data_IF_456670546152
#
_entry.id   IF_456670546152
#
_cell.length_a   1.000
_cell.length_b   1.000
_cell.length_c   1.000
_cell.angle_alpha   90.00
_cell.angle_beta   90.00
_cell.angle_gamma   90.00
#
_symmetry.space_group_name_H-M   'P 1'
#
loop_
_entity.id
_entity.type
_entity.pdbx_description
1 polymer ?
#
# COMPACT_ATOMS: atom_id res chain seq x y z
N UNK A 1 7.79 25.45 10.63
CA UNK A 1 6.84 25.50 10.05
C UNK A 1 5.62 26.40 9.91
N UNK A 2 5.84 27.89 10.00
CA UNK A 2 4.67 28.70 9.90
C UNK A 2 5.13 29.80 8.48
N UNK A 3 6.19 29.66 7.74
CA UNK A 3 6.39 30.67 6.77
C UNK A 3 5.51 30.66 5.65
N UNK A 4 5.29 28.93 5.41
CA UNK A 4 4.59 28.64 3.38
C UNK A 4 3.19 29.02 3.96
N UNK A 5 2.54 29.01 4.78
CA UNK A 5 1.01 29.06 5.27
C UNK A 5 0.34 30.76 4.53
N UNK A 6 1.09 31.54 4.78
CA UNK A 6 1.13 32.63 4.29
C UNK A 6 1.18 33.14 2.73
N UNK A 7 1.29 31.80 2.35
CA UNK A 7 1.48 32.55 0.38
C UNK A 7 -0.19 32.40 -0.11
N UNK A 8 -1.02 31.93 0.86
CA UNK A 8 -2.24 31.57 0.30
C UNK A 8 -3.80 32.21 0.60
N UNK A 9 -2.87 33.48 1.60
CA UNK A 9 -4.17 34.04 2.29
C UNK A 9 -4.25 35.34 2.23
N UNK A 10 -4.59 36.08 1.20
CA UNK A 10 -4.58 37.60 0.74
C UNK A 10 -4.83 37.46 -0.84
N UNK A 11 -4.96 39.07 -1.01
CA UNK A 11 -5.47 39.34 -2.05
C UNK A 11 -3.71 39.69 -3.15
N UNK A 12 -2.86 39.42 -2.86
CA UNK A 12 -0.93 39.02 -3.83
C UNK A 12 -1.19 37.62 -3.82
N UNK A 13 -1.66 36.69 -2.87
CA UNK A 13 -1.57 35.54 -3.36
C UNK A 13 -2.76 35.16 -4.39
N UNK A 14 -3.46 35.91 -4.15
CA UNK A 14 -4.89 35.48 -5.48
C UNK A 14 -4.15 36.00 -6.98
N UNK A 15 -3.84 37.25 -6.50
CA UNK A 15 -3.24 38.01 -8.24
C UNK A 15 -2.00 37.11 -8.87
N UNK A 16 -0.91 36.48 -7.99
CA UNK A 16 -0.20 36.02 -7.76
C UNK A 16 -0.48 34.60 -8.78
N UNK A 17 -1.37 33.96 -8.41
CA UNK A 17 -1.80 33.02 -8.90
C UNK A 17 -2.62 33.05 -10.10
N UNK A 18 -3.77 34.20 -10.30
CA UNK A 18 -3.75 34.11 -11.39
C UNK A 18 -2.70 34.80 -12.38
N UNK A 19 -2.15 35.74 -12.09
CA UNK A 19 -1.04 36.06 -13.24
C UNK A 19 -0.26 34.41 -13.75
N UNK A 20 0.07 34.10 -12.85
CA UNK A 20 0.77 32.71 -13.45
C UNK A 20 -0.18 31.83 -14.51
N UNK A 21 -1.11 31.45 -13.71
CA UNK A 21 -2.38 30.71 -14.48
C UNK A 21 -2.56 31.40 -16.09
N UNK A 22 -2.68 32.81 -16.26
CA UNK A 22 -2.62 33.88 -17.44
C UNK A 22 -1.68 33.74 -18.31
N UNK A 23 -0.38 33.78 -17.66
CA UNK A 23 1.08 33.77 -18.18
C UNK A 23 1.02 32.53 -19.13
N UNK A 24 0.43 30.80 -18.25
CA UNK A 24 0.47 29.85 -18.99
C UNK A 24 -0.13 30.00 -20.24
N UNK A 25 -1.59 30.29 -19.68
CA UNK A 25 -2.82 30.11 -21.19
C UNK A 25 -2.18 31.53 -22.57
N UNK A 26 -1.29 32.09 -22.22
CA UNK A 26 -0.62 33.01 -22.88
C UNK A 26 0.23 32.40 -23.81
N UNK A 27 1.46 31.55 -22.77
CA UNK A 27 2.52 30.93 -24.02
C UNK A 27 1.59 30.21 -25.00
N UNK A 28 0.71 29.15 -24.49
CA UNK A 28 -0.11 28.29 -25.19
C UNK A 28 -1.11 28.83 -26.18
N UNK A 29 -1.29 29.77 -26.31
CA UNK A 29 -1.61 31.07 -27.28
C UNK A 29 -1.39 31.19 -28.39
N UNK A 30 0.32 31.56 -27.80
CA UNK A 30 1.27 31.90 -28.92
C UNK A 30 1.89 31.10 -30.05
N UNK A 31 1.74 29.91 -28.71
CA UNK A 31 2.45 28.22 -29.30
C UNK A 31 1.26 27.82 -30.57
N UNK A 32 0.51 27.63 -30.34
CA UNK A 32 -0.84 27.06 -30.62
C UNK A 32 -1.51 27.68 -31.66
N UNK A 33 -1.26 29.22 -31.86
CA UNK A 33 -2.12 30.50 -32.22
C UNK A 33 -3.42 30.48 -31.33
N UNK A 34 -4.32 29.89 -31.18
CA UNK A 34 -5.89 29.84 -30.84
C UNK A 34 -5.67 29.16 -29.89
N UNK A 35 -6.59 29.82 -28.67
CA UNK A 35 -7.14 29.48 -27.21
C UNK A 35 -8.17 29.43 -27.53
N UNK A 36 -9.48 29.30 -27.58
CA UNK A 36 -11.33 29.49 -27.60
C UNK A 36 -11.87 29.76 -26.45
N UNK A 37 -11.58 28.82 -25.88
CA UNK A 37 -11.52 28.76 -24.21
C UNK A 37 -11.73 30.43 -23.51
N UNK A 38 -10.28 31.18 -24.16
CA UNK A 38 -10.17 31.87 -23.32
C UNK A 38 -10.04 33.43 -24.16
N UNK A 39 -11.04 33.41 -25.29
CA UNK A 39 -11.23 34.41 -26.27
C UNK A 39 -10.01 34.91 -27.00
N UNK A 40 -8.73 34.17 -27.02
CA UNK A 40 -7.37 34.69 -27.46
C UNK A 40 -7.67 33.94 -28.87
N UNK A 41 -8.22 34.83 -29.90
CA UNK A 41 -7.95 34.28 -31.44
C UNK A 41 -7.06 34.42 -32.26
N UNK A 42 -5.48 34.83 -32.21
CA UNK A 42 -4.67 35.57 -32.94
C UNK A 42 -3.66 35.28 -31.89
N UNK A 43 -2.12 34.63 -32.36
CA UNK A 43 -0.85 34.82 -31.79
C UNK A 43 -0.61 36.46 -31.25
N UNK A 44 -1.41 37.09 -32.14
CA UNK A 44 -0.78 38.57 -31.05
C UNK A 44 -1.92 38.98 -30.36
N UNK A 45 -2.78 38.42 -30.02
CA UNK A 45 -3.82 38.28 -28.44
C UNK A 45 -3.02 37.74 -27.71
N UNK A 46 -2.40 36.63 -27.63
CA UNK A 46 -1.86 36.10 -26.99
C UNK A 46 -0.18 36.48 -26.50
N UNK A 47 0.47 37.31 -27.13
CA UNK A 47 1.12 37.78 -27.58
C UNK A 47 1.30 39.72 -25.92
N UNK A 48 0.42 39.63 -26.22
CA UNK A 48 -0.29 41.36 -25.58
C UNK A 48 -1.01 40.63 -24.27
N UNK A 49 -1.73 39.56 -24.08
CA UNK A 49 -1.73 38.87 -22.65
C UNK A 49 -0.51 37.80 -21.97
N UNK A 50 0.21 37.89 -22.73
CA UNK A 50 1.19 37.24 -22.27
C UNK A 50 2.23 38.71 -21.43
N UNK A 51 1.97 39.64 -21.77
CA UNK A 51 3.09 40.98 -21.42
C UNK A 51 1.85 41.19 -20.01
N UNK A 52 0.85 41.34 -20.33
CA UNK A 52 -0.30 41.86 -18.85
C UNK A 52 0.16 40.85 -18.43
N UNK A 53 -0.15 39.49 -18.40
CA UNK A 53 0.49 38.48 -16.87
C UNK A 53 1.64 38.78 -16.32
N UNK A 54 2.89 38.82 -16.94
CA UNK A 54 3.95 39.08 -16.29
C UNK A 54 3.71 40.19 -15.30
N UNK A 55 3.20 41.17 -15.75
CA UNK A 55 3.00 42.43 -14.85
C UNK A 55 2.26 42.59 -13.18
N UNK A 56 0.93 41.41 -14.04
CA UNK A 56 0.29 40.99 -12.82
C UNK A 56 0.74 40.13 -11.89
N UNK A 57 2.05 39.12 -12.00
CA UNK A 57 3.19 38.54 -11.49
C UNK A 57 3.42 39.27 -10.38
N UNK A 58 4.32 40.25 -11.34
CA UNK A 58 5.20 41.04 -10.27
C UNK A 58 4.27 42.64 -9.70
N UNK A 59 3.05 42.92 -9.72
CA UNK A 59 2.14 43.30 -8.92
C UNK A 59 1.87 42.02 -7.48
N UNK A 60 1.24 41.21 -7.76
CA UNK A 60 1.62 39.81 -7.03
C UNK A 60 2.13 39.79 -6.00
N UNK A 61 3.48 39.93 -6.10
CA UNK A 61 4.78 39.44 -5.17
C UNK A 61 5.37 41.35 -4.42
N UNK A 62 4.66 42.15 -5.15
CA UNK A 62 5.25 43.52 -4.13
C UNK A 62 4.38 44.05 -2.96
N UNK A 63 2.66 43.35 -2.75
CA UNK A 63 1.63 43.34 -1.98
C UNK A 63 1.86 42.17 -1.04
N UNK A 64 2.97 41.85 -0.52
CA UNK A 64 3.18 40.69 0.43
C UNK A 64 3.02 41.55 1.80
N UNK A 65 2.51 41.47 2.93
CA UNK A 65 2.75 42.09 3.93
C UNK A 65 4.15 42.14 4.57
N UNK A 66 5.17 43.04 5.29
CA UNK A 66 6.51 42.67 6.04
C UNK A 66 5.97 42.14 7.50
N UNK A 67 5.83 41.01 7.67
CA UNK A 67 5.68 41.29 9.08
C UNK A 67 7.17 41.36 10.18
N UNK A 68 7.03 43.11 10.29
CA UNK A 68 7.85 43.60 11.56
C UNK A 68 7.07 42.79 13.11
N UNK A 69 7.62 41.84 13.53
CA UNK A 69 7.54 41.42 15.02
C UNK A 69 8.14 41.65 15.89
N UNK A 70 8.34 42.65 15.86
CA UNK A 70 9.44 43.40 17.34
C UNK A 70 8.27 42.91 18.32
N UNK A 71 9.06 42.22 19.29
CA UNK A 71 8.58 41.79 20.75
C UNK A 71 10.21 42.18 21.77
N UNK A 72 9.95 42.63 22.72
CA UNK A 72 10.76 43.33 23.24
C UNK A 72 11.11 42.42 24.57
N UNK A 73 12.63 41.58 25.10
CA UNK A 73 13.06 41.17 26.01
C UNK A 73 14.04 42.20 26.84
N UNK A 74 14.21 42.38 28.29
CA UNK A 74 15.09 43.59 28.81
C UNK A 74 16.46 43.22 28.73
N UNK A 75 16.96 44.35 29.05
CA UNK A 75 18.53 45.00 28.86
C UNK A 75 19.34 43.95 29.60
N UNK A 76 20.73 43.88 29.81
CA UNK A 76 21.49 44.17 30.21
C UNK A 76 22.75 43.00 29.35
N UNK A 77 23.93 44.13 29.85
CA UNK A 77 25.41 43.44 28.99
C UNK A 77 26.31 43.72 27.56
N UNK A 78 26.88 45.05 27.95
CA UNK A 78 27.56 45.57 26.84
C UNK A 78 29.07 44.64 26.82
N UNK A 79 29.53 45.37 25.41
CA UNK A 79 30.88 45.45 25.24
C UNK A 79 31.31 45.25 24.03
N UNK A 80 31.54 46.42 23.73
CA UNK A 80 32.98 47.03 22.63
C UNK A 80 33.23 46.28 21.10
N UNK A 81 32.98 46.62 20.07
CA UNK A 81 33.84 47.36 19.41
C UNK A 81 34.43 46.95 18.10
N UNK A 82 34.92 47.14 16.69
CA UNK A 82 34.23 47.13 15.34
C UNK A 82 35.78 46.45 14.36
N UNK A 83 35.79 46.92 13.46
CA UNK A 83 35.18 46.54 11.75
C UNK A 83 36.56 46.34 10.80
N UNK A 84 36.29 45.25 9.82
CA UNK A 84 36.68 45.76 8.30
C UNK A 84 36.73 44.21 7.83
N UNK A 85 36.42 44.33 6.72
CA UNK A 85 36.65 44.03 5.01
C UNK A 85 37.35 42.32 5.01
N UNK A 86 36.77 41.91 3.87
CA UNK A 86 36.87 41.02 2.97
C UNK A 86 38.91 40.93 2.12
N UNK A 87 39.56 39.57 2.57
CA UNK A 87 40.08 39.46 1.41
C UNK A 87 40.11 37.90 1.19
N UNK A 88 41.22 37.49 -0.11
CA UNK A 88 40.76 36.10 -0.81
C UNK A 88 41.93 35.05 -0.56
N UNK A 89 41.56 33.92 -0.45
CA UNK A 89 41.94 32.73 -1.37
C UNK A 89 43.65 32.49 -1.16
N UNK A 90 43.75 30.97 -0.67
CA UNK A 90 44.51 29.78 -0.97
C UNK A 90 44.32 28.66 0.06
N UNK A 91 44.39 27.28 -0.90
CA UNK A 91 44.39 26.58 -0.27
C UNK A 91 46.00 25.97 0.28
N UNK A 92 45.91 25.67 1.97
CA UNK A 92 46.83 24.68 2.45
C UNK A 92 46.78 23.39 2.80
N UNK A 93 47.66 22.62 2.29
CA UNK A 93 47.60 21.54 2.55
C UNK A 93 47.81 21.12 3.97
N UNK A 94 47.06 20.17 4.51
CA UNK A 94 47.75 19.54 6.00
C UNK A 94 47.50 18.10 6.16
N UNK A 95 48.18 17.49 6.11
CA UNK A 95 48.57 16.44 6.84
C UNK A 95 47.72 15.61 7.47
N UNK A 96 47.24 14.22 6.74
CA UNK A 96 46.59 13.15 7.27
C UNK A 96 47.22 12.55 8.61
N UNK A 97 46.28 12.48 9.97
CA UNK A 97 46.82 12.63 11.01
C UNK A 97 45.86 10.75 11.53
N UNK A 98 46.48 9.60 10.99
CA UNK A 98 46.02 8.68 11.71
C UNK A 98 45.65 8.07 13.01
N UNK A 99 44.99 8.19 13.50
CA UNK A 99 44.05 7.95 15.15
C UNK A 99 43.82 6.98 14.68
N UNK A 100 44.43 6.27 15.24
CA UNK A 100 44.37 4.51 15.85
C UNK A 100 42.65 4.81 16.77
N UNK A 101 42.20 4.21 15.99
CA UNK A 101 40.78 3.57 17.35
C UNK A 101 41.13 2.24 17.43
N UNK A 102 41.12 2.05 18.95
CA UNK A 102 41.26 1.00 19.50
C UNK A 102 39.43 0.34 19.51
N UNK A 103 39.58 -0.98 19.37
CA UNK A 103 38.60 -1.79 18.72
C UNK A 103 37.73 -1.98 20.33
N UNK A 104 36.79 -1.11 20.80
CA UNK A 104 36.01 -1.70 21.87
C UNK A 104 34.77 -2.90 21.45
N UNK A 105 35.30 -4.42 21.84
CA UNK A 105 34.84 -5.47 21.66
C UNK A 105 33.02 -5.18 22.41
N UNK A 106 32.50 -5.36 21.03
CA UNK A 106 31.48 -4.87 20.87
C UNK A 106 30.60 -6.53 21.64
N UNK A 107 29.55 -6.19 22.94
CA UNK A 107 28.58 -7.44 23.04
C UNK A 107 27.93 -7.53 21.96
N UNK A 108 27.28 -8.65 21.83
CA UNK A 108 26.26 -8.91 20.59
C UNK A 108 25.02 -8.38 20.37
N UNK A 109 24.78 -7.02 19.83
CA UNK A 109 23.71 -6.92 19.82
C UNK A 109 22.35 -7.76 19.44
N UNK A 110 21.64 -7.85 20.05
CA UNK A 110 20.38 -8.81 19.86
C UNK A 110 19.29 -8.28 19.06
N UNK A 111 19.19 -8.94 17.76
CA UNK A 111 18.11 -8.15 17.11
C UNK A 111 16.96 -8.49 17.46
N UNK A 112 15.96 -7.31 17.78
CA UNK A 112 15.18 -7.86 18.75
C UNK A 112 13.74 -7.89 18.04
N UNK A 113 14.16 -7.55 16.26
CA UNK A 113 12.74 -7.86 15.81
C UNK A 113 13.04 -9.55 14.82
N UNK A 114 14.21 -9.61 15.54
CA UNK A 114 14.86 -11.68 14.74
C UNK A 114 14.48 -12.47 15.87
N UNK A 115 14.80 -11.89 17.29
CA UNK A 115 13.79 -13.38 17.88
C UNK A 115 12.34 -12.62 18.43
N UNK A 116 11.75 -12.60 17.80
CA UNK A 116 10.29 -12.06 17.80
C UNK A 116 9.80 -12.85 16.54
N UNK A 117 10.51 -12.71 15.29
CA UNK A 117 10.48 -13.34 14.04
C UNK A 117 10.79 -15.05 14.24
N UNK A 118 11.76 -15.13 15.04
CA UNK A 118 12.06 -16.57 15.31
C UNK A 118 11.07 -17.31 16.80
N UNK A 119 10.33 -16.45 17.23
CA UNK A 119 9.16 -17.23 18.70
C UNK A 119 7.70 -17.31 17.79
N UNK A 120 7.77 -16.97 16.23
CA UNK A 120 6.09 -16.24 15.35
C UNK A 120 5.88 -17.81 15.25
N UNK A 121 4.81 -18.06 15.69
CA UNK A 121 4.02 -19.21 15.12
C UNK A 121 3.93 -19.50 13.65
N UNK A 122 4.28 -20.68 12.93
CA UNK A 122 3.80 -21.25 11.33
C UNK A 122 2.76 -20.53 11.01
N UNK A 123 2.87 -19.90 9.46
CA UNK A 123 1.26 -19.12 8.95
C UNK A 123 0.79 -18.15 9.68
N UNK A 124 1.31 -17.58 10.34
CA UNK A 124 1.11 -16.19 10.98
C UNK A 124 2.11 -14.89 9.78
N UNK A 125 1.74 -13.60 9.85
CA UNK A 125 2.23 -12.65 9.13
C UNK A 125 3.37 -12.35 9.58
N UNK A 126 3.48 -12.63 11.39
CA UNK A 126 4.94 -12.32 11.73
C UNK A 126 6.13 -13.35 11.56
N UNK A 127 5.89 -14.39 11.56
CA UNK A 127 6.56 -15.23 10.87
C UNK A 127 7.08 -15.20 8.90
N UNK A 128 5.97 -14.34 8.05
CA UNK A 128 6.06 -14.50 7.04
C UNK A 128 7.30 -13.15 6.87
N UNK A 129 7.00 -12.65 7.53
CA UNK A 129 8.17 -11.24 7.98
C UNK A 129 9.71 -11.94 7.75
N UNK A 130 9.95 -13.04 8.56
CA UNK A 130 11.17 -13.89 8.32
C UNK A 130 11.44 -14.08 6.85
N UNK A 131 10.59 -14.32 5.95
CA UNK A 131 11.18 -14.45 4.79
C UNK A 131 11.32 -13.74 3.94
N UNK A 132 10.60 -12.35 3.99
CA UNK A 132 11.08 -11.14 3.18
C UNK A 132 12.67 -10.90 3.19
N UNK A 133 12.73 -10.86 1.64
CA UNK A 133 14.37 -10.08 1.49
C UNK A 133 14.43 -9.24 1.80
N UNK A 134 15.64 -8.31 3.17
CA UNK A 134 15.78 -7.16 3.60
C UNK A 134 16.97 -6.75 2.84
N UNK A 135 16.70 -5.56 1.92
CA UNK A 135 17.47 -4.36 0.93
C UNK A 135 17.02 -3.29 1.16
N UNK A 136 18.73 -2.65 1.33
CA UNK A 136 18.21 -0.93 1.04
C UNK A 136 17.23 -0.34 -0.44
N UNK A 137 17.01 0.53 -0.57
CA UNK A 137 15.88 1.23 -1.47
C UNK A 137 17.07 1.28 -2.86
N UNK A 138 16.22 0.63 -3.74
CA UNK A 138 16.65 1.14 -5.02
C UNK A 138 16.63 2.37 -5.84
N UNK A 139 16.96 2.87 -7.10
CA UNK A 139 16.84 4.26 -7.38
C UNK A 139 15.50 4.36 -8.09
N UNK A 140 15.12 5.34 -8.11
CA UNK A 140 13.50 5.70 -8.67
C UNK A 140 13.59 6.20 -10.58
N UNK A 141 14.82 5.72 -11.05
CA UNK A 141 14.98 5.87 -12.26
C UNK A 141 14.18 5.10 -13.29
N UNK A 142 13.41 5.47 -14.07
CA UNK A 142 12.81 5.22 -15.48
C UNK A 142 11.43 4.68 -14.34
N UNK A 143 11.02 5.43 -13.11
CA UNK A 143 9.72 4.89 -12.58
C UNK A 143 8.67 5.98 -13.27
N UNK A 144 7.84 5.33 -14.14
CA UNK A 144 6.24 6.34 -14.16
C UNK A 144 5.32 4.95 -13.51
N UNK A 145 3.95 5.61 -13.01
CA UNK A 145 2.87 4.46 -12.74
C UNK A 145 2.19 3.92 -13.88
N UNK A 146 2.35 4.49 -14.89
CA UNK A 146 2.28 3.64 -16.65
C UNK A 146 3.38 2.54 -16.51
N UNK A 147 4.33 2.53 -15.80
CA UNK A 147 5.17 1.29 -15.64
C UNK A 147 4.12 0.25 -15.26
N UNK A 148 3.12 0.33 -14.45
CA UNK A 148 2.39 -1.18 -14.46
C UNK A 148 1.15 -0.78 -14.94
N UNK A 149 1.17 -0.80 -16.38
CA UNK A 149 -0.04 -0.80 -17.39
C UNK A 149 -1.07 0.19 -17.20
N UNK A 150 -2.01 -0.34 -17.55
CA UNK A 150 -3.61 0.87 -17.24
C UNK A 150 -4.23 0.42 -16.22
N UNK A 151 -4.76 1.76 -15.44
CA UNK A 151 -4.94 1.35 -14.20
C UNK A 151 -6.47 0.81 -14.51
N UNK A 152 -6.57 -0.58 -12.83
CA UNK A 152 -8.15 -1.12 -13.06
C UNK A 152 -8.00 -1.97 -14.27
N UNK A 153 -7.20 -2.43 -14.81
CA UNK A 153 -7.02 -3.32 -16.01
C UNK A 153 -7.86 -4.77 -15.49
N UNK A 154 -9.46 -5.34 -15.51
CA UNK A 154 -9.65 -6.84 -15.43
C UNK A 154 -8.15 -8.00 -15.52
N UNK A 155 -8.26 -8.40 -14.46
CA UNK A 155 -6.95 -8.99 -14.63
C UNK A 155 -7.51 -10.59 -14.41
N UNK A 156 -8.93 -10.63 -13.39
CA UNK A 156 -9.65 -11.91 -13.51
C UNK A 156 -10.25 -12.02 -14.46
N UNK A 157 -10.89 -11.55 -15.15
CA UNK A 157 -11.79 -11.56 -16.70
C UNK A 157 -13.12 -11.81 -16.12
N UNK A 158 -13.43 -10.76 -15.30
CA UNK A 158 -14.91 -11.04 -14.31
C UNK A 158 -15.56 -10.29 -15.18
N UNK A 159 -15.52 -9.23 -16.14
CA UNK A 159 -16.03 -8.38 -16.70
C UNK A 159 -15.99 -6.99 -15.86
N UNK A 160 -15.50 -6.53 -14.43
CA UNK A 160 -15.81 -5.49 -13.84
C UNK A 160 -14.03 -5.01 -13.93
N UNK A 161 -13.55 -3.83 -14.24
CA UNK A 161 -12.22 -3.47 -13.94
C UNK A 161 -12.34 -3.07 -12.08
N UNK A 162 -10.74 -3.32 -11.80
CA UNK A 162 -10.28 -4.00 -10.57
C UNK A 162 -10.80 -2.29 -9.52
N UNK A 163 -11.07 -1.23 -10.07
CA UNK A 163 -11.65 -0.38 -9.58
C UNK A 163 -13.12 -0.54 -9.15
N UNK A 164 -13.79 -1.40 -9.62
CA UNK A 164 -14.89 -1.35 -9.24
C UNK A 164 -15.05 -2.69 -8.54
N UNK A 165 -14.29 -3.96 -8.56
CA UNK A 165 -14.09 -4.79 -8.13
C UNK A 165 -14.03 -4.24 -6.26
N UNK A 166 -13.24 -3.51 -6.34
CA UNK A 166 -12.88 -2.75 -4.88
C UNK A 166 -13.87 -2.40 -3.96
N UNK A 167 -14.47 -1.26 -5.03
CA UNK A 167 -15.14 -0.06 -4.63
C UNK A 167 -16.85 -1.12 -4.61
N UNK A 168 -16.91 -2.62 -4.95
CA UNK A 168 -17.72 -3.39 -4.63
C UNK A 168 -18.11 -3.90 -3.58
N UNK A 169 -16.69 -4.61 -2.91
CA UNK A 169 -16.27 -5.06 -1.80
C UNK A 169 -16.29 -3.98 -0.69
N UNK A 170 -15.38 -3.24 -1.11
CA UNK A 170 -15.44 -2.09 0.39
C UNK A 170 -16.66 -1.24 0.77
N UNK A 171 -17.47 -1.00 -0.23
CA UNK A 171 -18.56 0.16 -0.36
C UNK A 171 -19.76 -0.66 0.48
N UNK A 172 -20.45 -0.02 1.59
CA UNK A 172 -21.78 -0.61 1.46
C UNK A 172 -22.77 -0.05 0.99
N UNK A 173 -23.66 -0.41 0.63
CA UNK A 173 -25.42 0.22 0.31
C UNK A 173 -24.96 1.12 -1.18
N UNK A 174 -24.42 0.27 -1.74
CA UNK A 174 -23.96 0.54 -3.20
C UNK A 174 -25.07 0.64 -4.07
N UNK A 175 -25.19 1.52 -5.12
CA UNK A 175 -25.46 1.78 -6.45
C UNK A 175 -25.08 1.21 -7.37
N UNK A 176 -25.76 0.60 -8.38
CA UNK A 176 -24.90 0.22 -9.41
C UNK A 176 -25.50 0.74 -10.82
N UNK A 177 -24.84 0.99 -12.05
CA UNK A 177 -24.98 1.67 -13.31
C UNK A 177 -26.06 0.58 -13.70
N UNK A 178 -27.49 0.45 -14.31
CA UNK A 178 -28.31 -0.10 -15.12
C UNK A 178 -27.28 -0.47 -16.38
N UNK A 179 -27.54 -2.01 -17.26
CA UNK A 179 -27.08 -1.89 -18.14
C UNK A 179 -25.41 -2.34 -17.91
N UNK A 180 -24.46 -2.44 -17.04
CA UNK A 180 -22.99 -2.59 -16.90
C UNK A 180 -22.80 -4.19 -16.07
N UNK A 181 -23.86 -4.85 -16.40
CA UNK A 181 -24.20 -6.36 -15.72
C UNK A 181 -23.76 -6.18 -14.04
N UNK A 182 -24.08 -4.84 -12.99
CA UNK A 182 -23.39 -5.12 -11.68
C UNK A 182 -22.69 -4.97 -11.84
N UNK A 183 -21.30 -4.51 -12.55
CA UNK A 183 -20.14 -3.79 -12.35
C UNK A 183 -19.93 -2.56 -11.80
N UNK A 184 -20.38 -1.38 -12.50
CA UNK A 184 -20.17 0.39 -12.22
C UNK A 184 -21.12 0.47 -10.85
N UNK A 185 -20.24 0.79 -9.62
CA UNK A 185 -20.35 1.50 -9.15
C UNK A 185 -20.89 2.80 -8.97
N UNK A 186 -22.40 3.31 -8.75
CA UNK A 186 -22.47 4.47 -8.99
C UNK A 186 -22.54 5.48 -7.47
N UNK A 187 -22.88 4.89 -6.41
CA UNK A 187 -22.43 5.70 -5.15
C UNK A 187 -22.54 4.59 -4.29
N UNK A 188 -22.21 5.04 -2.79
CA UNK A 188 -22.14 3.99 -1.56
C UNK A 188 -21.69 4.76 -0.64
N UNK A 189 -21.11 3.95 0.59
CA UNK A 189 -20.28 4.40 1.71
C UNK A 189 -19.42 3.55 2.15
N UNK A 190 -18.26 4.26 2.33
CA UNK A 190 -17.17 3.92 3.03
C UNK A 190 -17.00 4.05 4.35
N UNK A 191 -16.73 2.81 5.02
CA UNK A 191 -16.68 2.67 6.14
C UNK A 191 -14.62 3.14 6.20
N UNK A 192 -14.08 4.22 6.00
CA UNK A 192 -12.68 4.43 5.82
C UNK A 192 -11.66 3.34 6.32
N UNK A 193 -11.50 2.29 6.34
CA UNK A 193 -10.48 1.45 7.08
C UNK A 193 -8.91 2.05 8.03
N UNK A 194 -8.31 3.34 6.83
CA UNK A 194 -7.50 3.90 7.51
C UNK A 194 -7.55 4.85 8.42
N UNK A 195 -8.59 5.35 8.88
CA UNK A 195 -8.92 6.75 9.46
C UNK A 195 -10.28 6.33 10.45
N UNK A 196 -11.06 4.93 10.37
CA UNK A 196 -12.20 5.05 10.96
C UNK A 196 -13.60 5.69 10.76
N UNK A 197 -13.22 6.95 9.69
CA UNK A 197 -14.65 7.28 9.51
C UNK A 197 -15.29 7.11 8.12
N UNK A 198 -16.62 7.89 7.83
CA UNK A 198 -17.46 7.29 7.67
C UNK A 198 -17.68 8.54 5.81
N UNK A 199 -17.59 7.92 4.51
CA UNK A 199 -16.97 8.66 3.43
C UNK A 199 -18.20 8.43 3.03
N UNK A 200 -18.71 9.11 1.59
CA UNK A 200 -19.94 9.19 1.23
C UNK A 200 -18.77 9.15 0.14
N UNK A 201 -19.42 7.82 -1.39
CA UNK A 201 -19.12 7.60 -2.45
C UNK A 201 -19.79 8.18 -3.22
N UNK A 202 -19.70 9.10 -4.37
CA UNK A 202 -20.42 9.91 -5.76
C UNK A 202 -19.67 9.50 -6.96
N UNK A 203 -20.07 8.76 -7.66
CA UNK A 203 -19.12 7.86 -8.85
C UNK A 203 -19.12 9.80 -9.36
N UNK A 204 -17.84 10.13 -9.98
CA UNK A 204 -17.86 11.88 -10.63
C UNK A 204 -17.01 11.54 -11.60
N UNK A 205 -16.98 11.99 -12.71
CA UNK A 205 -16.27 12.43 -13.43
C UNK A 205 -14.59 13.63 -13.35
N UNK A 206 -14.70 13.90 -12.10
CA UNK A 206 -14.29 14.55 -11.99
C UNK A 206 -12.94 14.37 -11.16
N UNK A 207 -11.94 14.74 -11.52
CA UNK A 207 -10.37 14.13 -11.14
C UNK A 207 -10.32 14.24 -9.44
N UNK A 208 -11.32 14.71 -8.41
CA UNK A 208 -11.41 15.03 -6.86
C UNK A 208 -12.72 13.76 -6.80
N UNK A 209 -12.36 12.54 -6.70
CA UNK A 209 -13.03 11.64 -5.82
C UNK A 209 -12.86 11.62 -4.48
N UNK A 210 -13.68 11.51 -3.47
CA UNK A 210 -13.32 11.77 -2.15
C UNK A 210 -13.25 10.14 -1.62
N UNK A 211 -13.73 8.93 -2.35
CA UNK A 211 -12.84 7.72 -2.10
C UNK A 211 -11.85 7.58 -3.39
N UNK A 212 -10.70 6.87 -2.46
CA UNK A 212 -9.66 6.32 -4.31
C UNK A 212 -9.74 5.02 -3.74
N UNK A 213 -9.04 4.29 -4.30
CA UNK A 213 -8.34 3.06 -4.56
C UNK A 213 -6.54 2.92 -3.92
N UNK A 214 -6.34 2.67 -2.99
CA UNK A 214 -4.95 2.64 -2.65
C UNK A 214 -4.04 1.37 -2.83
N UNK A 215 -2.60 1.72 -3.17
CA UNK A 215 -2.30 0.17 -3.32
C UNK A 215 -1.50 0.32 -1.65
N UNK A 216 -2.12 -0.63 -1.12
CA UNK A 216 -1.48 -1.19 0.44
C UNK A 216 -0.03 -1.32 0.50
N UNK A 217 0.37 -1.65 -0.49
CA UNK A 217 2.04 -1.09 -0.73
C UNK A 217 2.15 -0.64 -2.14
N UNK A 218 2.31 0.65 -2.06
CA UNK A 218 2.46 1.53 -3.08
C UNK A 218 3.32 1.23 -4.23
N UNK A 219 2.88 1.73 -5.52
CA UNK A 219 3.82 1.26 -6.54
C UNK A 219 5.50 1.86 -6.77
N UNK A 220 5.21 2.75 -6.36
CA UNK A 220 6.97 3.66 -6.44
C UNK A 220 7.50 2.70 -5.46
N UNK A 221 6.79 2.79 -4.02
CA UNK A 221 7.76 1.59 -2.97
C UNK A 221 8.13 0.22 -3.49
N UNK A 222 6.82 -0.44 -4.64
CA UNK A 222 7.08 -1.42 -5.13
C UNK A 222 8.61 -1.48 -6.20
N UNK A 223 8.61 -0.37 -6.83
CA UNK A 223 10.18 -0.08 -7.98
C UNK A 223 11.02 -0.22 -6.84
N UNK A 224 11.26 0.52 -6.48
CA UNK A 224 12.55 0.45 -5.13
C UNK A 224 12.86 -0.49 -4.63
N UNK A 225 12.07 -1.35 -4.39
CA UNK A 225 11.84 -2.37 -3.64
C UNK A 225 12.28 -3.91 -4.71
N UNK A 226 11.92 -4.04 -6.05
CA UNK A 226 12.15 -4.83 -6.90
C UNK A 226 11.68 -4.77 -8.03
N UNK A 227 10.73 -3.64 -8.04
CA UNK A 227 9.29 -3.85 -9.50
C UNK A 227 9.86 -3.57 -10.39
N UNK A 228 10.79 -2.36 -10.41
CA UNK A 228 11.76 -2.20 -11.40
C UNK A 228 12.59 -2.98 -12.58
N UNK A 229 12.73 -4.53 -12.13
CA UNK A 229 13.35 -5.17 -13.06
C UNK A 229 12.20 -6.22 -13.27
N UNK A 230 11.00 -6.23 -13.22
CA UNK A 230 9.74 -7.15 -13.10
C UNK A 230 9.42 -7.35 -14.76
N UNK A 231 8.88 -8.27 -15.63
CA UNK A 231 8.13 -7.92 -16.47
C UNK A 231 6.99 -7.27 -16.69
N UNK A 232 6.33 -6.72 -17.47
CA UNK A 232 5.03 -5.90 -17.61
C UNK A 232 4.04 -6.21 -17.07
N UNK A 233 3.95 -7.63 -17.59
CA UNK A 233 2.66 -8.63 -17.47
C UNK A 233 2.46 -8.39 -15.18
N UNK A 234 3.79 -8.65 -15.03
CA UNK A 234 4.11 -9.33 -13.67
C UNK A 234 3.33 -7.53 -13.06
N UNK A 235 3.83 -6.58 -13.42
CA UNK A 235 3.80 -5.04 -12.78
C UNK A 235 2.59 -5.09 -13.19
N UNK A 236 1.33 -4.90 -14.36
CA UNK A 236 0.22 -4.95 -14.02
C UNK A 236 -0.37 -5.98 -13.52
N UNK A 237 -0.08 -7.23 -13.30
CA UNK A 237 -0.80 -7.96 -12.06
C UNK A 237 -0.54 -7.92 -10.79
N UNK A 238 0.43 -6.87 -9.80
CA UNK A 238 0.64 -5.94 -9.00
C UNK A 238 0.01 -4.77 -8.53
N UNK A 239 -0.33 -4.33 -9.95
CA UNK A 239 -0.75 -3.04 -9.78
C UNK A 239 -2.68 -3.06 -9.77
N UNK A 240 -3.01 -4.83 -9.87
CA UNK A 240 -4.66 -4.63 -10.39
C UNK A 240 -4.96 -5.96 -9.43
N UNK A 241 -3.66 -6.47 -8.26
CA UNK A 241 -4.02 -7.79 -7.00
C UNK A 241 -5.15 -7.03 -6.11
N UNK A 242 -6.37 -6.94 -6.01
CA UNK A 242 -7.19 -7.08 -5.03
C UNK A 242 -6.49 -7.19 -3.67
N UNK A 243 -5.56 -8.14 -3.78
CA UNK A 243 -5.04 -8.16 -2.43
C UNK A 243 -3.69 -6.85 -2.12
N UNK A 244 -3.58 -6.18 -3.07
CA UNK A 244 -3.22 -4.93 -3.01
C UNK A 244 -3.95 -3.94 -2.76
N UNK A 245 -5.38 -3.70 -3.62
CA UNK A 245 -6.14 -2.78 -3.86
C UNK A 245 -7.08 -2.36 -2.19
N UNK A 246 -7.28 -1.32 -1.97
CA UNK A 246 -7.92 -1.08 -0.41
C UNK A 246 -8.86 -0.19 -1.27
N UNK A 247 -10.33 0.29 -1.09
CA UNK A 247 -11.03 1.49 -1.06
C UNK A 247 -11.30 2.80 0.52
N UNK A 248 -9.99 3.80 0.44
CA UNK A 248 -9.86 4.81 1.14
C UNK A 248 -10.41 6.23 0.95
N UNK A 249 -10.26 7.03 1.77
CA UNK A 249 -10.77 8.46 1.50
C UNK A 249 -8.99 9.01 0.68
N UNK A 250 -9.59 10.00 -0.27
CA UNK A 250 -8.78 10.72 -0.91
C UNK A 250 -7.43 11.33 -0.24
N UNK A 251 -8.05 11.91 1.04
CA UNK A 251 -7.12 13.03 1.96
C UNK A 251 -6.07 12.16 2.80
N UNK A 252 -6.66 10.42 3.14
CA UNK A 252 -5.46 9.77 3.82
C UNK A 252 -4.59 9.17 3.06
N UNK A 253 -5.20 8.60 1.51
CA UNK A 253 -4.24 8.24 0.62
C UNK A 253 -3.10 9.36 -0.40
N UNK A 254 -3.37 10.51 -0.08
CA UNK A 254 -2.23 11.49 -0.51
C UNK A 254 -1.47 11.65 0.92
N UNK A 255 -1.68 11.45 1.84
CA UNK A 255 -1.01 11.92 3.12
C UNK A 255 -0.51 10.33 2.89
N UNK A 256 -0.37 9.23 2.71
CA UNK A 256 -0.12 7.78 2.82
C UNK A 256 1.58 7.96 1.75
N UNK A 257 0.81 8.58 0.48
CA UNK A 257 2.10 8.98 -0.13
C UNK A 257 2.70 7.57 -1.11
N UNK A 258 3.31 7.47 -0.67
CA UNK A 258 4.56 6.25 -1.18
C UNK A 258 5.43 5.81 0.44
N UNK A 259 4.77 5.85 0.68
CA UNK A 259 5.31 5.28 2.24
C UNK A 259 4.85 4.12 2.81
N UNK A 260 6.09 3.34 3.22
CA UNK A 260 5.74 2.09 3.75
C UNK A 260 5.83 1.66 5.24
N UNK A 261 5.84 0.61 5.58
CA UNK A 261 5.30 0.50 6.95
C UNK A 261 6.50 1.35 8.05
N UNK A 262 7.43 1.71 7.67
CA UNK A 262 8.37 2.61 8.77
C UNK A 262 7.97 3.72 8.61
N UNK A 263 7.55 4.71 7.01
CA UNK A 263 7.21 5.76 7.22
C UNK A 263 5.97 6.26 7.66
N UNK A 264 4.89 5.56 7.57
CA UNK A 264 3.76 5.71 7.18
C UNK A 264 2.80 4.82 8.07
N UNK A 265 2.00 5.00 8.82
CA UNK A 265 0.87 3.71 9.35
C UNK A 265 -0.68 4.50 9.54
N UNK A 266 -1.96 3.43 9.09
CA UNK A 266 -3.05 4.50 9.49
C UNK A 266 -3.22 5.30 10.42
N UNK A 267 -4.10 5.86 10.71
CA UNK A 267 -4.13 7.09 11.83
C UNK A 267 -4.99 5.64 12.80
N UNK A 268 -5.82 5.28 12.01
CA UNK A 268 -6.76 4.05 12.92
C UNK A 268 -5.77 2.99 13.21
N UNK A 269 -5.39 2.98 14.65
CA UNK A 269 -4.39 2.10 15.23
C UNK A 269 -5.19 0.18 14.86
N UNK A 270 -6.62 0.40 15.52
CA UNK A 270 -7.32 -0.75 15.48
C UNK A 270 -6.94 -1.80 13.91
N UNK A 271 -6.55 -0.99 13.07
CA UNK A 271 -6.31 -1.46 11.76
C UNK A 271 -4.93 -1.60 11.10
N UNK A 272 -4.31 -0.79 11.88
CA UNK A 272 -2.60 -1.34 11.80
C UNK A 272 -2.12 -3.22 11.69
N UNK A 273 -2.32 -3.94 12.54
CA UNK A 273 -2.58 -4.92 12.12
C UNK A 273 -2.36 -6.04 11.03
N UNK A 274 -3.83 -5.20 10.35
CA UNK A 274 -4.60 -5.55 9.11
C UNK A 274 -3.67 -5.03 7.44
N UNK A 275 -3.30 -3.78 8.06
CA UNK A 275 -2.67 -2.68 7.07
C UNK A 275 -1.01 -3.55 6.71
N UNK A 276 -0.59 -3.93 7.90
CA UNK A 276 0.69 -4.75 7.80
C UNK A 276 0.41 -6.26 6.83
N UNK A 277 -0.51 -6.97 8.21
CA UNK A 277 -0.30 -8.25 7.92
C UNK A 277 -0.30 -8.60 6.07
N UNK A 278 -1.43 -7.69 5.51
CA UNK A 278 -1.74 -7.54 3.89
C UNK A 278 -0.67 -6.44 3.53
N UNK A 279 0.55 -5.85 3.46
CA UNK A 279 1.88 -5.60 3.41
C UNK A 279 2.29 -6.66 3.25
N UNK A 280 2.68 -7.31 4.27
CA UNK A 280 3.52 -8.83 4.50
C UNK A 280 3.32 -9.77 3.10
N UNK A 281 2.06 -10.10 3.19
CA UNK A 281 1.45 -11.09 2.32
C UNK A 281 1.85 -10.41 0.49
N UNK A 282 1.41 -9.28 0.40
CA UNK A 282 1.86 -8.91 -1.22
C UNK A 282 3.43 -8.59 -1.27
N UNK A 283 3.66 -8.39 -0.58
CA UNK A 283 5.28 -8.66 -0.71
C UNK A 283 6.09 -9.73 -0.68
N UNK A 284 5.14 -10.60 -0.21
CA UNK A 284 5.58 -12.42 0.40
C UNK A 284 5.27 -12.93 -1.41
N UNK A 285 3.90 -12.44 -2.15
CA UNK A 285 3.91 -13.31 -2.78
C UNK A 285 4.14 -11.93 -4.15
N UNK A 286 4.73 -10.87 -4.25
CA UNK A 286 5.53 -10.30 -5.44
C UNK A 286 7.07 -10.74 -5.15
N UNK A 287 7.60 -11.01 -3.97
CA UNK A 287 8.58 -11.29 -4.26
C UNK A 287 9.58 -9.82 -3.58
N UNK A 288 8.81 -8.64 -3.63
CA UNK A 288 9.23 -7.57 -2.99
C UNK A 288 10.52 -7.38 -1.53
N UNK A 289 11.35 -6.84 -1.81
CA UNK A 289 12.45 -6.68 -0.54
C UNK A 289 11.84 -5.61 0.30
N UNK A 290 12.54 -5.70 1.71
CA UNK A 290 11.42 -4.44 2.11
C UNK A 290 13.29 -3.85 2.99
N UNK A 291 13.60 -2.87 3.98
CA UNK A 291 14.09 -2.14 4.57
C UNK A 291 14.27 -2.94 5.94
N UNK A 292 15.78 -2.46 6.36
CA UNK A 292 15.60 -3.31 7.51
C UNK A 292 15.10 -1.83 9.00
N UNK A 293 14.27 -0.95 8.14
CA UNK A 293 13.76 -0.30 9.51
C UNK A 293 12.18 -0.19 8.52
N UNK A 294 12.16 -0.77 7.66
CA UNK A 294 10.05 -1.44 7.28
C UNK A 294 9.92 -2.59 7.98
N UNK A 295 11.29 -3.68 7.85
CA UNK A 295 10.90 -5.23 8.54
C UNK A 295 11.13 -4.58 10.42
N UNK A 296 11.47 -3.73 10.87
CA UNK A 296 11.55 -3.76 11.98
C UNK A 296 10.35 -3.19 12.71
N UNK A 297 9.27 -2.47 11.79
CA UNK A 297 8.27 -1.69 12.09
C UNK A 297 6.92 -2.59 11.75
N UNK A 298 7.56 -3.23 10.62
CA UNK A 298 6.39 -4.63 10.08
C UNK A 298 6.71 -5.22 11.54
N UNK A 299 7.52 -5.63 12.22
CA UNK A 299 7.44 -6.56 13.40
C UNK A 299 6.89 -6.08 14.55
N UNK A 300 7.34 -4.81 14.88
CA UNK A 300 6.81 -4.12 15.84
C UNK A 300 5.61 -4.12 16.04
N UNK A 301 4.51 -3.57 14.95
CA UNK A 301 2.95 -3.92 14.72
C UNK A 301 2.68 -5.17 15.14
N UNK A 302 3.05 -6.30 14.32
CA UNK A 302 2.69 -7.55 14.56
C UNK A 302 2.82 -8.09 15.77
N UNK A 303 3.79 -7.99 16.48
CA UNK A 303 4.27 -8.08 17.69
C UNK A 303 2.62 -8.36 18.76
N UNK A 304 2.26 -6.57 18.91
CA UNK A 304 1.39 -6.30 19.30
C UNK A 304 -0.31 -7.36 18.70
N UNK A 305 -0.21 -8.19 17.50
CA UNK A 305 -1.20 -9.02 17.23
C UNK A 305 -0.57 -10.29 16.53
N UNK A 306 0.38 -10.89 17.62
CA UNK A 306 1.28 -11.86 17.32
C UNK A 306 0.28 -12.98 16.27
N UNK A 307 -0.84 -13.55 16.52
CA UNK A 307 -1.69 -14.35 16.17
C UNK A 307 -2.41 -14.21 14.74
N UNK A 308 -2.12 -13.16 14.02
CA UNK A 308 -2.62 -12.96 12.70
C UNK A 308 -2.02 -13.81 11.94
N UNK A 309 -3.18 -13.91 11.00
CA UNK A 309 -2.82 -15.02 10.05
C UNK A 309 -2.26 -14.13 8.80
N UNK A 310 -1.51 -14.58 7.75
CA UNK A 310 -1.71 -14.34 6.24
C UNK A 310 -2.58 -13.90 5.44
N UNK A 311 -3.60 -12.70 5.31
CA UNK A 311 -4.85 -12.98 4.23
C UNK A 311 -4.89 -13.40 2.88
N UNK A 312 -5.41 -14.62 2.97
CA UNK A 312 -5.65 -15.42 1.81
C UNK A 312 -7.31 -14.69 0.95
N UNK A 313 -6.72 -13.40 -0.03
CA UNK A 313 -8.33 -13.12 -0.64
C UNK A 313 -8.51 -14.12 -1.65
N UNK A 314 -9.73 -14.79 -1.15
CA UNK A 314 -9.73 -15.46 -2.70
C UNK A 314 -10.81 -14.23 -3.48
N UNK A 315 -10.63 -14.37 -4.83
CA UNK A 315 -11.72 -13.69 -5.41
C UNK A 315 -13.37 -14.02 -5.58
N UNK A 316 -14.27 -13.38 -5.07
CA UNK A 316 -15.28 -14.33 -5.19
C UNK A 316 -15.86 -13.85 -6.57
N UNK A 317 -16.23 -14.72 -7.30
CA UNK A 317 -16.93 -14.66 -8.58
C UNK A 317 -18.02 -13.40 -8.58
N UNK A 318 -17.98 -12.42 -10.05
CA UNK A 318 -18.72 -11.43 -9.95
C UNK A 318 -20.00 -11.35 -8.69
N UNK A 319 -19.72 -10.60 -7.67
CA UNK A 319 -20.43 -9.76 -6.97
C UNK A 319 -20.38 -10.40 -5.43
N UNK A 320 -19.47 -11.76 -4.85
CA UNK A 320 -19.55 -11.74 -3.89
C UNK A 320 -19.19 -10.71 -3.12
N UNK A 321 -19.35 -10.56 -1.61
CA UNK A 321 -18.81 -9.83 -0.74
C UNK A 321 -17.22 -10.77 -0.74
N UNK A 322 -15.43 -10.53 -0.32
CA UNK A 322 -15.04 -11.11 0.21
C UNK A 322 -15.28 -11.96 1.61
N UNK A 323 -15.36 -13.00 1.58
CA UNK A 323 -15.88 -13.91 3.06
C UNK A 323 -13.87 -14.23 3.34
N UNK A 324 -13.71 -12.84 4.53
CA UNK A 324 -13.54 -12.90 5.46
C UNK A 324 -13.94 -14.09 5.87
N UNK A 325 -13.22 -15.36 6.38
CA UNK A 325 -13.28 -16.58 6.96
C UNK A 325 -13.54 -15.93 8.17
N UNK A 326 -15.05 -16.39 8.84
CA UNK A 326 -15.32 -15.65 9.96
C UNK A 326 -14.43 -16.90 11.02
N UNK A 327 -13.68 -15.71 12.33
CA UNK A 327 -13.09 -16.54 13.06
C UNK A 327 -14.89 -17.39 13.24
N UNK A 328 -14.13 -18.85 13.77
CA UNK A 328 -14.71 -20.00 14.24
C UNK A 328 -15.04 -19.63 15.43
N UNK A 329 -16.53 -19.41 15.82
CA UNK A 329 -16.92 -18.69 16.90
C UNK A 329 -16.05 -20.13 17.97
N UNK A 330 -15.63 -19.38 18.90
CA UNK A 330 -14.88 -20.42 19.93
C UNK A 330 -16.71 -20.90 20.80
N UNK A 331 -16.83 -21.91 20.95
CA UNK A 331 -17.62 -22.69 21.56
C UNK A 331 -17.41 -22.75 22.95
N UNK A 332 -18.42 -21.56 23.07
CA UNK A 332 -18.56 -21.36 24.69
C UNK A 332 -18.52 -22.49 25.18
N UNK A 333 -17.59 -22.18 26.80
CA UNK A 333 -17.99 -23.88 27.78
C UNK A 333 -19.15 -23.76 28.50
N UNK A 334 -19.64 -25.15 27.74
CA UNK A 334 -21.01 -25.07 28.14
C UNK A 334 -20.95 -24.85 30.25
N UNK A 335 -21.98 -24.73 30.97
CA UNK A 335 -21.85 -24.57 32.49
C UNK A 335 -21.94 -25.89 33.34
N UNK A 336 -20.62 -25.90 33.88
CA UNK A 336 -20.44 -27.05 34.69
C UNK A 336 -21.96 -27.35 36.09
N UNK A 337 -22.56 -28.42 35.55
CA UNK A 337 -23.18 -29.04 36.69
C UNK A 337 -22.25 -30.16 37.64
N UNK A 338 -22.27 -29.47 39.01
CA UNK A 338 -22.10 -30.45 39.80
C UNK A 338 -22.27 -31.91 39.95
N UNK A 339 -21.51 -32.57 40.75
CA UNK A 339 -21.75 -34.33 40.11
C UNK A 339 -22.08 -34.96 41.55
N UNK A 340 -22.88 -36.01 40.86
CA UNK A 340 -23.46 -36.90 42.38
C UNK A 340 -22.70 -38.23 41.61
N UNK A 341 -22.79 -39.02 42.58
CA UNK A 341 -21.63 -40.49 42.88
C UNK A 341 -22.00 -41.42 41.99
N UNK A 342 -20.96 -42.28 41.54
CA UNK A 342 -20.77 -43.45 40.56
C UNK A 342 -20.61 -44.58 41.91
N UNK A 343 -21.03 -45.79 41.20
CA UNK A 343 -20.04 -46.94 41.55
C UNK A 343 -19.82 -47.84 40.11
N UNK A 344 -18.81 -47.57 39.51
CA UNK A 344 -17.72 -48.94 39.75
C UNK A 344 -18.14 -50.15 38.21
N UNK A 345 -17.25 -50.37 37.66
CA UNK A 345 -16.26 -50.70 37.36
C UNK A 345 -15.75 -50.39 35.95
N UNK A 346 -14.19 -51.01 36.09
CA UNK A 346 -13.29 -51.46 35.32
C UNK A 346 -13.37 -51.89 34.30
N UNK A 347 -12.90 -52.59 32.75
CA UNK A 347 -11.50 -51.25 32.43
C UNK A 347 -11.50 -51.55 31.34
N UNK A 348 -10.72 -50.41 31.03
CA UNK A 348 -9.07 -49.92 29.74
C UNK A 348 -9.24 -50.45 28.68
N UNK A 349 -10.01 -50.00 27.20
CA UNK A 349 -9.38 -50.06 25.76
C UNK A 349 -8.85 -49.15 25.59
N UNK A 350 -7.33 -49.06 25.01
CA UNK A 350 -6.90 -48.48 23.85
C UNK A 350 -7.87 -47.04 23.02
N UNK A 351 -7.05 -46.12 22.53
CA UNK A 351 -7.74 -45.05 21.78
C UNK A 351 -7.28 -46.35 20.63
N UNK A 352 -8.33 -45.82 19.92
CA UNK A 352 -8.27 -46.54 18.26
C UNK A 352 -8.37 -45.39 17.34
N UNK A 353 -7.11 -45.12 16.26
CA UNK A 353 -6.42 -44.18 15.67
C UNK A 353 -7.74 -44.01 14.54
N UNK A 354 -8.40 -42.68 14.24
CA UNK A 354 -9.06 -42.46 13.37
C UNK A 354 -8.93 -42.80 11.85
N UNK A 355 -10.01 -43.74 11.49
CA UNK A 355 -9.55 -44.12 10.33
C UNK A 355 -9.64 -42.67 8.91
N UNK A 356 -9.01 -43.47 7.87
CA UNK A 356 -8.50 -42.72 7.00
C UNK A 356 -10.40 -42.70 5.77
N UNK A 357 -10.64 -41.53 5.20
CA UNK A 357 -11.07 -41.60 4.58
C UNK A 357 -11.64 -42.08 3.24
N UNK A 358 -12.44 -42.56 2.99
CA UNK A 358 -12.99 -43.69 2.09
C UNK A 358 -12.36 -43.37 0.69
N UNK A 359 -11.22 -44.32 0.36
CA UNK A 359 -10.59 -44.23 -0.88
C UNK A 359 -11.73 -44.28 -2.04
N UNK A 360 -11.38 -43.60 -3.07
CA UNK A 360 -12.56 -43.58 -4.69
C UNK A 360 -11.90 -44.57 -5.05
N UNK A 361 -12.92 -45.45 -6.08
CA UNK A 361 -11.71 -45.67 -7.44
C UNK A 361 -11.92 -45.05 -8.23
N UNK A 362 -11.03 -45.00 -8.35
CA UNK A 362 -10.39 -44.03 -10.49
C UNK A 362 -10.00 -44.72 -11.09
N UNK A 363 -9.53 -44.18 -12.36
CA UNK A 363 -9.43 -44.68 -13.43
C UNK A 363 -8.15 -44.14 -13.85
N UNK A 364 -6.75 -44.97 -14.51
CA UNK A 364 -5.83 -44.05 -14.85
C UNK A 364 -5.77 -43.41 -16.05
N UNK A 365 -5.04 -41.92 -15.84
CA UNK A 365 -5.25 -40.71 -16.68
C UNK A 365 -6.30 -40.44 -17.29
N UNK A 366 -7.42 -40.91 -16.18
CA UNK A 366 -8.54 -39.91 -15.95
C UNK A 366 -8.30 -38.24 -15.25
N UNK A 367 -8.96 -37.65 -15.72
CA UNK A 367 -9.18 -35.96 -14.97
C UNK A 367 -9.35 -35.95 -13.49
N UNK A 368 -8.43 -35.29 -12.59
CA UNK A 368 -9.01 -35.24 -11.12
C UNK A 368 -9.29 -34.05 -10.94
N UNK A 369 -9.03 -33.56 -9.31
CA UNK A 369 -9.43 -32.60 -8.75
C UNK A 369 -9.57 -32.51 -7.57
N UNK A 370 -9.25 -32.69 -5.93
CA UNK A 370 -8.16 -31.60 -6.11
C UNK A 370 -7.03 -32.13 -6.09
N UNK A 371 -5.84 -31.82 -6.58
CA UNK A 371 -4.21 -31.93 -6.70
C UNK A 371 -3.69 -32.65 -5.71
N UNK A 372 -2.86 -33.92 -5.61
CA UNK A 372 -2.51 -34.55 -4.23
C UNK A 372 -3.92 -35.66 -4.06
N UNK A 373 -5.02 -35.63 -4.07
CA UNK A 373 -5.78 -36.55 -3.29
C UNK A 373 -5.62 -37.97 -4.28
N UNK A 374 -5.96 -39.48 -3.55
CA UNK A 374 -5.24 -40.30 -3.71
C UNK A 374 -6.78 -41.28 -3.98
N UNK A 375 -6.90 -42.30 -4.71
CA UNK A 375 -7.43 -43.21 -5.34
C UNK A 375 -6.67 -44.53 -5.62
N UNK A 376 -7.80 -45.50 -5.90
CA UNK A 376 -7.21 -46.49 -6.15
C UNK A 376 -8.09 -46.83 -7.70
N UNK A 377 -7.24 -47.82 -8.70
CA UNK A 377 -7.70 -48.71 -9.56
C UNK A 377 -8.77 -49.61 -9.22
N UNK A 378 -9.96 -50.20 -9.90
CA UNK A 378 -10.48 -51.42 -9.65
C UNK A 378 -9.55 -52.95 -9.07
N UNK A 379 -8.39 -52.46 -9.78
CA UNK A 379 -7.01 -53.93 -9.70
C UNK A 379 -6.67 -53.11 -8.22
N UNK A 380 -6.22 -52.13 -7.05
CA UNK A 380 -6.97 -52.01 -6.27
C UNK A 380 -4.82 -50.88 -6.21
N UNK A 381 -4.59 -50.29 -7.75
CA UNK A 381 -3.08 -49.64 -7.64
C UNK A 381 -3.94 -48.56 -7.18
N UNK A 382 -2.77 -47.91 -6.12
CA UNK A 382 -3.00 -46.66 -5.23
C UNK A 382 -2.43 -45.76 -6.29
N UNK A 383 -3.61 -44.69 -6.91
CA UNK A 383 -3.22 -43.49 -7.25
C UNK A 383 -3.29 -42.03 -6.82
N UNK A 384 -2.38 -41.37 -7.27
CA UNK A 384 -2.17 -39.78 -7.06
C UNK A 384 -2.92 -38.91 -8.11
N UNK A 385 -3.32 -37.99 -7.59
CA UNK A 385 -3.92 -36.78 -8.87
C UNK A 385 -2.63 -35.96 -8.78
N UNK A 386 -2.20 -35.44 -10.35
CA UNK A 386 -1.18 -34.86 -10.31
C UNK A 386 -1.08 -34.24 -11.49
N UNK A 387 -0.32 -33.25 -11.97
CA UNK A 387 -0.05 -32.35 -13.33
C UNK A 387 1.56 -32.62 -13.51
N UNK A 388 1.66 -32.98 -14.61
CA UNK A 388 3.28 -32.69 -15.19
C UNK A 388 3.47 -31.87 -16.00
N UNK A 389 4.47 -31.66 -16.50
CA UNK A 389 4.49 -30.29 -17.10
C UNK A 389 4.23 -31.10 -19.13
N UNK A 390 3.41 -30.13 -19.05
CA UNK A 390 2.86 -29.72 -20.39
C UNK A 390 1.54 -30.45 -20.77
N UNK A 391 0.47 -30.66 -19.24
CA UNK A 391 -0.79 -31.35 -18.43
C UNK A 391 -1.26 -30.07 -18.59
N UNK A 392 -2.48 -29.26 -19.32
CA UNK A 392 -3.46 -28.37 -19.08
C UNK A 392 -4.16 -28.91 -17.60
N UNK A 393 -4.14 -29.77 -16.96
CA UNK A 393 -4.89 -30.27 -16.01
C UNK A 393 -5.02 -32.02 -15.26
N UNK A 394 -4.45 -31.59 -13.83
CA UNK A 394 -4.49 -32.93 -13.29
C UNK A 394 -5.38 -34.46 -13.78
N UNK A 395 -4.32 -35.02 -13.32
CA UNK A 395 -4.95 -36.74 -14.05
C UNK A 395 -4.34 -37.49 -12.66
N UNK A 396 -5.29 -38.69 -12.83
CA UNK A 396 -4.90 -39.84 -12.32
C UNK A 396 -3.51 -40.79 -12.77
N UNK A 397 -2.56 -40.38 -11.70
CA UNK A 397 -1.42 -41.44 -12.11
C UNK A 397 -0.74 -42.23 -11.39
N UNK A 398 0.00 -43.56 -11.11
CA UNK A 398 0.20 -44.41 -10.11
C UNK A 398 0.81 -43.25 -9.39
N UNK A 399 0.43 -43.63 -7.82
CA UNK A 399 1.20 -42.30 -7.00
C UNK A 399 3.02 -43.61 -6.30
#
# INVERSE_FOLDING_TARGET
MTALAGLTSGIGGVLLFAGLFAFVVAIVAVIRGRVAWAHLSTRGAGAVALAGSVVAVVVGTTVLPTTGGTSPLPSAGSVVAPPVSSSAASPTTTTSTSTTSTATQATPETDPAGSAISEAQPGTALALVGTLKVQGRGAMTGYTRGEFGPAWTDTDRNGCDQRNDTLRRDLKTVTLKAGTNGCTVMTGTLTDPYTATTVPFTRTTSTVSPVQIDHVVALADAWVKGAAGWTQAKRTSFANDTLNLVAVSASVNAAKGAGDAATWLPPAKAYRCVYVSRQVAVKAKYQLAVTGAERNAMVAVLTSCATTRVPTVAVPPLGGLPLYAAPTPATAPKPSTKPTPRPTSTPTRTSTPQAPAPIRVVSPGAFCSPEGDLGRTKKGTLMRCSTKLGDARARWRAA
#
